data_IF_973795764084
#
_entry.id   IF_973795764084
#
_cell.length_a   1.000
_cell.length_b   1.000
_cell.length_c   1.000
_cell.angle_alpha   90.00
_cell.angle_beta   90.00
_cell.angle_gamma   90.00
#
_symmetry.space_group_name_H-M   'P 1'
#
loop_
_entity.id
_entity.type
_entity.pdbx_description
1 polymer ?
#
# COMPACT_ATOMS: atom_id res chain seq x y z
N UNK A 1 -21.93 31.72 -1.94
CA UNK A 1 -21.07 31.60 -3.50
C UNK A 1 -20.36 30.06 -2.62
N UNK A 2 -20.98 29.49 -3.41
CA UNK A 2 -20.55 27.72 -3.34
C UNK A 2 -19.21 27.31 -4.24
N UNK A 3 -17.73 27.29 -4.42
CA UNK A 3 -17.21 26.94 -5.06
C UNK A 3 -17.50 25.50 -5.49
N UNK A 4 -17.75 25.42 -6.57
CA UNK A 4 -17.61 24.13 -7.40
C UNK A 4 -16.35 23.51 -7.26
N UNK A 5 -16.48 22.77 -6.25
CA UNK A 5 -15.35 21.59 -6.35
C UNK A 5 -14.91 20.84 -7.40
N UNK A 6 -14.56 21.43 -8.43
CA UNK A 6 -14.24 20.68 -9.54
C UNK A 6 -13.55 19.15 -9.11
N UNK A 7 -14.19 17.90 -9.40
CA UNK A 7 -13.52 16.71 -8.82
C UNK A 7 -11.84 16.37 -9.47
N UNK A 8 -11.35 16.09 -8.38
CA UNK A 8 -10.06 15.89 -8.56
C UNK A 8 -9.78 14.95 -9.52
N UNK A 9 -8.88 15.47 -10.81
CA UNK A 9 -8.80 14.23 -11.95
C UNK A 9 -8.22 13.19 -11.54
N UNK A 10 -6.75 13.48 -10.51
CA UNK A 10 -6.27 12.44 -9.31
C UNK A 10 -7.02 11.37 -9.33
N UNK A 11 -7.99 11.96 -8.47
CA UNK A 11 -9.14 10.79 -7.37
C UNK A 11 -9.95 10.13 -8.42
N UNK A 12 -10.35 10.75 -9.47
CA UNK A 12 -11.07 10.21 -11.11
C UNK A 12 -10.45 9.18 -11.61
N UNK A 13 -8.94 9.26 -11.57
CA UNK A 13 -8.10 8.24 -12.19
C UNK A 13 -8.03 7.03 -11.45
N UNK A 14 -7.60 7.53 -9.89
CA UNK A 14 -7.73 6.08 -8.66
C UNK A 14 -9.15 5.55 -8.69
N UNK A 15 -10.31 6.09 -9.27
CA UNK A 15 -11.98 4.99 -8.78
C UNK A 15 -11.70 3.71 -9.11
N UNK A 16 -12.09 3.23 -8.31
CA UNK A 16 -12.22 1.50 -8.97
C UNK A 16 -11.14 0.74 -9.63
N UNK A 17 -9.99 1.43 -8.99
CA UNK A 17 -8.85 0.83 -9.39
C UNK A 17 -7.88 0.18 -7.93
N UNK A 18 -7.58 -1.32 -8.74
CA UNK A 18 -6.83 -1.83 -7.45
C UNK A 18 -5.54 -1.47 -7.74
N UNK A 19 -4.34 -1.47 -6.17
CA UNK A 19 -3.44 -0.93 -6.10
C UNK A 19 -2.18 -2.13 -5.94
N UNK A 20 -1.29 -2.10 -6.07
CA UNK A 20 -0.04 -2.43 -5.53
C UNK A 20 0.90 -1.96 -5.08
N UNK A 21 1.54 -1.75 -3.85
CA UNK A 21 2.22 -1.53 -3.08
C UNK A 21 3.33 -2.06 -2.68
N UNK A 22 4.85 -1.63 -2.95
CA UNK A 22 5.89 -2.58 -2.00
C UNK A 22 6.52 -1.68 -1.06
N UNK A 23 6.83 -1.51 -0.25
CA UNK A 23 7.96 -0.63 0.82
C UNK A 23 6.61 0.17 1.56
N UNK A 24 5.27 -0.70 1.76
CA UNK A 24 4.23 0.56 2.56
C UNK A 24 4.35 0.52 4.10
N UNK A 25 5.21 -0.04 4.52
CA UNK A 25 5.56 0.16 5.97
C UNK A 25 6.98 0.65 6.25
N UNK A 26 7.47 1.19 5.15
CA UNK A 26 8.61 2.62 5.35
C UNK A 26 8.08 3.73 5.68
N UNK A 27 9.03 4.74 5.18
CA UNK A 27 8.93 6.25 5.75
C UNK A 27 7.49 6.56 4.60
N UNK A 28 8.47 6.37 3.39
CA UNK A 28 7.54 7.46 2.29
C UNK A 28 5.93 6.18 2.15
N UNK A 29 6.49 4.66 1.78
CA UNK A 29 4.94 4.31 1.89
C UNK A 29 4.25 4.50 2.21
N UNK A 30 3.77 4.48 3.85
CA UNK A 30 3.11 4.57 4.55
C UNK A 30 2.30 6.39 4.33
N UNK A 31 3.45 7.04 4.00
CA UNK A 31 2.45 8.42 3.69
C UNK A 31 1.53 8.34 2.36
N UNK A 32 2.16 7.06 1.67
CA UNK A 32 1.34 7.61 -0.04
C UNK A 32 0.13 6.73 0.25
N UNK A 33 0.04 5.27 1.35
CA UNK A 33 -1.09 4.63 1.35
C UNK A 33 -1.81 5.80 2.44
N UNK A 34 -1.95 6.55 3.16
CA UNK A 34 -2.66 7.65 3.78
C UNK A 34 -2.94 8.61 2.66
N UNK A 35 -1.98 8.80 2.03
CA UNK A 35 -2.30 9.82 1.06
C UNK A 35 -3.92 9.58 0.05
N UNK A 36 -3.64 8.28 -0.69
CA UNK A 36 -4.65 7.52 -1.49
C UNK A 36 -5.55 6.79 -0.53
N UNK A 37 -5.85 7.04 0.74
CA UNK A 37 -7.12 6.57 1.61
C UNK A 37 -7.96 7.45 1.76
N UNK A 38 -7.14 9.13 1.94
CA UNK A 38 -7.52 10.95 2.06
C UNK A 38 -8.00 11.03 1.04
N UNK A 39 -7.49 11.39 -0.31
CA UNK A 39 -7.52 12.16 -1.32
C UNK A 39 -8.68 11.46 -2.40
N UNK A 40 -8.54 9.73 -2.65
CA UNK A 40 -8.62 8.84 -3.34
C UNK A 40 -9.65 8.40 -2.88
N UNK A 41 -10.90 8.19 -2.04
CA UNK A 41 -11.70 6.94 -0.91
C UNK A 41 -12.39 5.85 -1.85
N UNK A 42 -12.51 6.06 -3.27
CA UNK A 42 -13.41 5.56 -4.23
C UNK A 42 -12.44 4.58 -4.69
N UNK A 43 -10.91 4.04 -4.16
CA UNK A 43 -10.16 3.26 -4.99
C UNK A 43 -11.05 1.48 -4.44
N UNK A 44 -10.57 0.63 -5.61
CA UNK A 44 -11.05 -0.77 -5.62
C UNK A 44 -10.81 -1.90 -4.28
N UNK A 45 -9.18 -1.37 -4.04
CA UNK A 45 -8.33 -2.58 -3.30
C UNK A 45 -7.06 -2.30 -3.60
N UNK A 46 -6.37 -1.70 -2.20
CA UNK A 46 -5.14 -2.10 -2.15
C UNK A 46 -4.07 -3.35 -1.60
N UNK A 47 -3.60 -3.27 -2.18
CA UNK A 47 -2.45 -4.21 -1.82
C UNK A 47 -1.25 -4.26 -1.58
N UNK A 48 -0.63 -4.63 -0.14
CA UNK A 48 0.37 -4.43 0.24
C UNK A 48 1.45 -5.37 0.44
N UNK A 49 2.91 -5.33 0.09
CA UNK A 49 4.11 -6.45 0.04
C UNK A 49 4.40 -6.02 1.13
N UNK A 50 4.13 -6.84 2.45
CA UNK A 50 4.51 -6.98 3.53
C UNK A 50 5.65 -8.11 3.69
N UNK A 51 6.79 -7.89 4.38
CA UNK A 51 7.98 -8.51 4.49
C UNK A 51 7.83 -9.53 5.92
N UNK A 52 7.51 -10.67 6.06
CA UNK A 52 7.67 -11.28 7.29
C UNK A 52 8.78 -10.69 8.41
N UNK A 53 8.63 -10.60 9.53
CA UNK A 53 9.26 -10.43 10.53
C UNK A 53 9.31 -11.92 11.74
N UNK A 54 10.52 -12.31 12.08
CA UNK A 54 10.21 -12.96 13.18
C UNK A 54 9.29 -12.98 14.37
N UNK A 55 8.63 -13.62 14.43
CA UNK A 55 7.70 -13.78 15.73
C UNK A 55 6.11 -12.56 15.60
N UNK A 56 6.52 -12.04 13.99
CA UNK A 56 5.16 -10.93 14.08
C UNK A 56 4.27 -11.47 12.51
N UNK A 57 2.94 -11.20 12.46
CA UNK A 57 2.67 -11.45 11.32
C UNK A 57 2.51 -10.22 10.43
N UNK A 58 2.02 -10.46 9.23
CA UNK A 58 2.05 -9.42 8.67
C UNK A 58 0.40 -8.62 8.63
N UNK A 59 -0.22 -9.35 9.08
CA UNK A 59 -1.65 -8.37 9.43
C UNK A 59 -1.18 -7.69 10.95
N UNK A 60 -0.65 -8.23 11.58
CA UNK A 60 -0.05 -7.14 13.04
C UNK A 60 0.58 -5.94 12.85
N UNK A 61 1.37 -6.33 11.68
CA UNK A 61 2.17 -4.90 10.90
C UNK A 61 1.13 -4.15 10.16
N UNK A 62 0.10 -4.71 9.65
CA UNK A 62 -0.95 -3.97 9.07
C UNK A 62 -1.51 -3.29 9.90
N UNK A 63 -2.21 -3.72 10.80
CA UNK A 63 -2.68 -2.87 12.34
C UNK A 63 -2.12 -2.04 12.43
N UNK A 64 -0.56 -2.29 13.33
CA UNK A 64 0.25 -1.22 13.77
C UNK A 64 0.29 -0.19 13.08
N UNK A 65 0.49 -0.18 11.63
CA UNK A 65 0.27 0.93 10.53
C UNK A 65 -0.51 1.54 10.41
N UNK A 66 -2.08 1.31 10.57
CA UNK A 66 -3.50 1.55 10.87
C UNK A 66 -3.54 2.18 12.10
N UNK A 67 -2.68 1.72 13.20
CA UNK A 67 -3.12 2.54 14.20
C UNK A 67 -2.45 3.90 14.53
N UNK A 68 -1.55 3.96 13.69
CA UNK A 68 0.03 4.98 13.72
C UNK A 68 -1.59 6.49 13.57
N UNK A 69 -0.53 8.25 14.54
CA UNK A 69 -0.93 8.62 13.98
C UNK A 69 -1.25 9.17 12.67
N UNK A 70 -0.83 9.17 11.99
CA UNK A 70 -0.51 9.22 10.52
C UNK A 70 -2.12 8.92 9.58
N UNK A 71 -2.76 7.78 9.96
CA UNK A 71 -3.97 7.76 9.40
C UNK A 71 -5.01 8.24 10.39
N UNK A 72 -5.02 9.32 11.36
CA UNK A 72 -6.29 10.17 11.90
C UNK A 72 -6.80 10.83 10.99
N UNK A 73 -6.52 11.38 10.30
CA UNK A 73 -7.22 12.43 8.75
C UNK A 73 -7.84 11.30 7.96
N UNK A 74 -7.23 9.97 7.80
CA UNK A 74 -7.62 9.26 6.66
C UNK A 74 -8.60 8.51 7.31
N UNK A 75 -8.56 8.29 8.58
CA UNK A 75 -9.68 7.00 9.52
C UNK A 75 -10.98 8.17 9.27
N UNK A 76 -10.89 9.91 9.42
CA UNK A 76 -12.23 10.47 9.32
C UNK A 76 -13.13 10.69 7.96
N UNK A 77 -12.09 10.57 6.96
CA UNK A 77 -12.42 11.02 5.34
C UNK A 77 -13.16 9.21 5.04
N UNK A 78 -12.48 8.12 5.31
CA UNK A 78 -12.92 7.07 5.12
C UNK A 78 -12.81 5.96 5.96
N UNK A 79 -13.90 5.80 6.85
CA UNK A 79 -13.90 4.93 7.98
C UNK A 79 -13.37 3.34 7.93
N UNK A 80 -14.23 2.98 6.81
CA UNK A 80 -13.86 1.65 6.48
C UNK A 80 -12.91 1.25 5.78
N UNK A 81 -12.05 2.08 5.58
CA UNK A 81 -10.91 1.98 4.27
C UNK A 81 -10.17 0.75 4.76
N UNK A 82 -9.62 0.30 5.72
CA UNK A 82 -9.24 -1.10 6.42
C UNK A 82 -9.30 -2.31 5.62
N UNK A 83 -11.20 -2.46 5.35
CA UNK A 83 -11.81 -3.03 4.78
C UNK A 83 -11.45 -3.70 3.19
N UNK A 84 -10.85 -2.74 2.61
CA UNK A 84 -10.17 -2.91 1.38
C UNK A 84 -8.54 -2.80 1.16
N UNK A 85 -7.85 -2.89 2.36
CA UNK A 85 -6.71 -3.22 2.61
C UNK A 85 -6.66 -4.60 2.72
N UNK A 86 -5.71 -5.20 1.86
CA UNK A 86 -5.30 -6.83 2.63
C UNK A 86 -3.04 -6.48 2.66
N UNK A 87 -3.15 -7.33 3.49
CA UNK A 87 -1.25 -7.27 3.21
C UNK A 87 -1.05 -8.50 2.41
N UNK A 88 -0.09 -8.91 1.63
CA UNK A 88 0.33 -9.87 1.56
C UNK A 88 1.56 -10.07 1.64
N UNK A 89 1.46 -11.59 2.24
CA UNK A 89 3.84 -11.92 3.00
C UNK A 89 4.03 -11.78 0.95
N UNK A 90 5.30 -11.46 1.11
CA UNK A 90 5.94 -11.64 0.48
C UNK A 90 8.14 -10.45 0.64
N UNK A 91 8.57 -11.15 -0.22
CA UNK A 91 9.67 -10.19 0.01
C UNK A 91 10.20 -10.29 -1.61
N UNK A 92 10.53 -8.83 -1.95
CA UNK A 92 10.93 -8.13 -2.98
C UNK A 92 12.12 -8.94 -4.06
N UNK A 93 12.93 -9.42 -3.12
CA UNK A 93 14.20 -10.49 -3.36
C UNK A 93 13.93 -11.75 -3.39
N UNK A 94 12.79 -12.30 -3.51
CA UNK A 94 12.28 -13.62 -3.65
C UNK A 94 11.39 -13.62 -4.89
N UNK A 95 12.10 -15.04 -5.28
CA UNK A 95 10.98 -15.13 -6.87
C UNK A 95 9.59 -15.06 -6.86
N UNK A 96 9.05 -14.32 -7.72
CA UNK A 96 7.53 -14.22 -7.44
C UNK A 96 7.12 -13.30 -6.54
N UNK A 97 8.02 -12.66 -5.70
CA UNK A 97 8.18 -11.75 -4.66
C UNK A 97 7.25 -12.67 -3.74
N UNK A 98 8.06 -14.04 -3.14
CA UNK A 98 7.18 -14.58 -2.15
C UNK A 98 6.22 -14.99 -2.10
N UNK A 99 5.13 -14.76 -2.99
CA UNK A 99 3.45 -14.74 -2.85
C UNK A 99 3.74 -16.27 -3.37
N UNK A 100 2.30 -16.13 -2.26
CA UNK A 100 1.23 -17.82 -2.64
C UNK A 100 0.83 -17.90 -4.12
N UNK A 101 0.38 -18.61 -4.56
CA UNK A 101 -0.51 -18.84 -5.75
C UNK A 101 -1.96 -18.12 -6.02
N UNK A 102 -2.35 -18.49 -4.83
CA UNK A 102 -3.58 -17.54 -4.61
C UNK A 102 -3.06 -16.00 -4.45
N UNK A 103 -2.29 -15.02 -3.75
CA UNK A 103 -1.74 -14.23 -3.93
C UNK A 103 -1.32 -13.68 -5.20
N UNK A 104 -0.89 -14.36 -5.80
CA UNK A 104 -0.06 -14.05 -6.73
C UNK A 104 -1.22 -13.89 -8.13
N UNK A 105 -2.21 -14.67 -8.27
CA UNK A 105 -3.13 -14.77 -9.11
C UNK A 105 -4.11 -13.66 -8.68
N UNK A 106 -4.60 -13.28 -7.27
CA UNK A 106 -5.55 -12.30 -7.23
C UNK A 106 -4.75 -10.80 -7.96
N UNK A 107 -3.14 -10.71 -7.83
CA UNK A 107 -2.83 -9.65 -8.15
C UNK A 107 -3.08 -9.42 -9.41
N UNK A 108 -2.30 -10.30 -10.08
CA UNK A 108 -2.50 -10.63 -11.83
C UNK A 108 -3.67 -10.42 -12.39
N UNK A 109 -4.83 -10.65 -11.95
CA UNK A 109 -5.95 -10.65 -12.24
C UNK A 109 -7.06 -9.25 -12.14
N UNK A 110 -6.56 -8.87 -10.99
CA UNK A 110 -7.02 -7.40 -9.66
C UNK A 110 -6.31 -6.12 -9.95
N UNK A 111 -4.94 -6.21 -10.10
CA UNK A 111 -4.13 -4.90 -9.82
C UNK A 111 -3.76 -3.96 -11.14
N UNK A 112 -4.35 -2.75 -11.49
CA UNK A 112 -3.76 -1.71 -12.96
C UNK A 112 -2.54 -1.40 -12.61
N UNK A 113 -2.26 -1.05 -10.80
CA UNK A 113 -1.11 0.64 -10.60
C UNK A 113 -0.85 -0.45 -9.43
N UNK A 114 0.94 -0.20 -10.24
CA UNK A 114 1.78 -0.72 -9.19
C UNK A 114 2.82 0.58 -8.65
N UNK A 115 3.11 0.56 -7.34
CA UNK A 115 3.82 1.85 -6.58
C UNK A 115 4.73 1.10 -5.63
N UNK A 116 6.19 1.00 -6.69
CA UNK A 116 7.44 0.44 -5.89
C UNK A 116 7.98 1.35 -5.03
N UNK A 117 8.30 0.95 -4.09
CA UNK A 117 8.80 1.72 -3.04
C UNK A 117 9.36 1.44 -1.88
N UNK A 118 9.86 0.03 -2.02
CA UNK A 118 10.35 -0.85 -1.04
C UNK A 118 11.84 -0.82 -1.92
N UNK A 119 12.96 -0.04 -0.73
CA UNK A 119 14.10 -0.35 -1.08
C UNK A 119 15.28 -0.70 0.00
N UNK A 120 16.15 -1.10 0.44
CA UNK A 120 17.13 -0.82 1.60
C UNK A 120 17.53 0.66 1.59
N UNK A 121 17.46 1.22 2.41
CA UNK A 121 18.29 2.47 3.14
C UNK A 121 19.34 2.61 3.83
N UNK A 122 20.16 1.32 3.86
CA UNK A 122 21.35 1.04 4.38
C UNK A 122 22.63 1.86 3.73
N UNK A 123 22.89 2.79 3.85
CA UNK A 123 23.69 3.83 2.98
C UNK A 123 25.03 3.41 3.27
N UNK A 124 25.65 2.33 4.32
CA UNK A 124 26.61 2.21 4.39
C UNK A 124 27.00 0.53 3.65
N UNK A 125 26.19 -0.25 3.12
CA UNK A 125 26.22 -1.11 2.14
C UNK A 125 26.98 -0.96 0.74
N UNK A 126 27.92 -1.80 0.79
CA UNK A 126 28.72 -1.73 -1.14
C UNK A 126 27.73 -1.83 -1.56
N UNK A 127 27.76 -1.33 -3.44
CA UNK A 127 26.80 -2.01 -3.86
C UNK A 127 27.57 -3.06 -4.60
N UNK A 128 26.41 -4.15 -4.34
CA UNK A 128 26.99 -5.40 -5.28
C UNK A 128 26.72 -5.21 -6.61
N UNK A 129 27.32 -5.15 -7.49
CA UNK A 129 27.31 -5.51 -8.65
C UNK A 129 27.26 -7.01 -9.06
N UNK A 130 25.76 -7.53 -9.96
CA UNK A 130 25.62 -8.65 -10.21
C UNK A 130 27.20 -9.29 -11.11
#
# INVERSE_FOLDING_TARGET
MSASTEASTIAEYFKRKSIFITGATGFIGKQLVEKLVRSCPDFEHIYLLVRPKRGRNVNDRLKELFESPLFTTARTVNPDFEKKITALQGDILDPNLGLNSTDEYTLIENCQIVFHSAATVRFHEPLRYL
#
